data_IF_040950513270
#
_entry.id   IF_040950513270
#
_cell.length_a   1.000
_cell.length_b   1.000
_cell.length_c   1.000
_cell.angle_alpha   90.00
_cell.angle_beta   90.00
_cell.angle_gamma   90.00
#
_symmetry.space_group_name_H-M   'P 1'
#
loop_
_entity.id
_entity.type
_entity.pdbx_description
1 polymer ?
#
# COMPACT_ATOMS: atom_id res chain seq x y z
N UNK A 1 3.47 -9.10 12.91
CA UNK A 1 4.61 -9.07 12.37
C UNK A 1 5.19 -10.09 12.68
N UNK A 2 5.61 -11.05 12.03
CA UNK A 2 6.73 -12.55 12.69
C UNK A 2 8.00 -12.13 12.52
N UNK A 3 8.46 -11.62 11.65
CA UNK A 3 10.04 -11.24 11.40
C UNK A 3 10.43 -9.47 11.44
N UNK A 4 9.34 -8.92 12.49
CA UNK A 4 9.80 -7.42 12.84
C UNK A 4 10.13 -6.45 11.21
N UNK A 5 10.18 -7.55 10.12
CA UNK A 5 10.28 -6.71 8.63
C UNK A 5 9.17 -6.27 7.54
N UNK A 6 8.04 -5.66 8.33
CA UNK A 6 6.61 -5.97 8.25
C UNK A 6 6.26 -4.33 8.72
N UNK A 7 5.36 -2.93 8.05
CA UNK A 7 4.83 -1.60 9.28
C UNK A 7 3.35 -1.89 8.41
N UNK A 8 2.33 -1.68 9.45
CA UNK A 8 1.01 -1.06 8.83
C UNK A 8 0.78 0.11 8.93
N UNK A 9 0.18 1.07 8.63
CA UNK A 9 -0.06 2.51 8.28
C UNK A 9 -1.12 2.64 7.84
N UNK A 10 -1.68 3.99 8.59
CA UNK A 10 -2.41 4.59 7.92
C UNK A 10 -2.21 5.70 7.59
N UNK A 11 -2.90 6.61 5.97
CA UNK A 11 -2.86 7.20 5.51
C UNK A 11 -3.54 8.74 5.79
N UNK A 12 -3.37 9.58 6.57
CA UNK A 12 -4.11 10.81 6.56
C UNK A 12 -4.78 10.47 8.29
N UNK A 13 -5.30 11.65 8.35
CA UNK A 13 -6.34 11.62 10.14
C UNK A 13 -7.00 10.09 10.28
N UNK A 14 -7.42 10.04 11.75
CA UNK A 14 -8.43 8.93 11.66
C UNK A 14 -9.93 9.29 11.30
N UNK A 15 -10.44 10.62 11.32
CA UNK A 15 -11.71 11.26 10.43
C UNK A 15 -11.25 12.02 9.54
N UNK A 16 -11.28 11.12 7.95
CA UNK A 16 -10.91 12.19 7.11
C UNK A 16 -11.66 12.80 6.28
N UNK A 17 -11.58 14.71 6.61
CA UNK A 17 -12.33 15.06 5.19
C UNK A 17 -12.42 14.78 3.81
N UNK A 18 -13.38 14.94 2.90
CA UNK A 18 -13.28 14.99 1.49
C UNK A 18 -11.75 15.15 0.82
N UNK A 19 -11.18 16.41 1.30
CA UNK A 19 -10.19 16.95 1.15
C UNK A 19 -9.10 15.71 1.85
N UNK A 20 -8.86 15.28 3.01
CA UNK A 20 -7.93 14.45 2.96
C UNK A 20 -8.11 13.40 2.21
N UNK A 21 -9.47 12.62 1.64
CA UNK A 21 -9.96 11.56 1.52
C UNK A 21 -9.26 11.41 0.01
N UNK A 22 -9.16 12.94 -1.10
CA UNK A 22 -8.60 13.24 -1.84
C UNK A 22 -6.87 12.85 -2.20
N UNK A 23 -6.59 13.37 -1.04
CA UNK A 23 -4.88 13.66 -0.71
C UNK A 23 -4.35 11.99 -0.51
N UNK A 24 -5.52 11.37 0.54
CA UNK A 24 -5.16 9.84 0.68
C UNK A 24 -5.29 9.24 -0.22
N UNK A 25 -6.11 9.59 -1.90
CA UNK A 25 -5.94 8.76 -3.10
C UNK A 25 -4.59 9.07 -4.18
N UNK A 26 -4.29 10.45 -3.87
CA UNK A 26 -2.91 10.90 -4.58
C UNK A 26 -1.75 10.46 -3.83
N UNK A 27 -1.85 9.77 -3.15
CA UNK A 27 -0.78 9.52 -1.73
C UNK A 27 -0.54 7.68 -2.32
N UNK A 28 -2.01 7.46 -2.46
CA UNK A 28 -1.51 5.98 -2.75
C UNK A 28 -1.30 5.56 -3.99
N UNK A 29 -1.65 6.68 -4.95
CA UNK A 29 -0.69 6.58 -6.72
C UNK A 29 0.52 6.94 -6.53
N UNK A 30 0.95 7.88 -5.85
CA UNK A 30 2.56 7.79 -5.48
C UNK A 30 3.10 6.97 -4.89
N UNK A 31 2.59 6.14 -3.74
CA UNK A 31 3.06 4.78 -3.19
C UNK A 31 3.47 3.92 -4.12
N UNK A 32 2.21 3.71 -4.72
CA UNK A 32 2.37 2.81 -5.42
C UNK A 32 3.36 2.92 -7.03
N UNK A 33 3.53 4.21 -7.68
CA UNK A 33 4.58 4.82 -8.25
C UNK A 33 6.53 4.22 -7.90
N UNK A 34 5.97 4.35 -6.50
CA UNK A 34 7.50 4.43 -5.80
C UNK A 34 7.54 2.85 -5.71
N UNK A 35 6.95 2.20 -6.22
CA UNK A 35 7.23 0.53 -5.66
C UNK A 35 7.08 0.12 -7.17
N UNK A 36 6.32 0.37 -7.62
CA UNK A 36 6.49 -0.35 -9.25
C UNK A 36 8.25 0.30 -9.96
N UNK A 37 8.53 1.30 -9.48
CA UNK A 37 10.09 1.72 -9.53
C UNK A 37 11.07 1.06 -8.79
N UNK A 38 11.19 0.97 -7.81
CA UNK A 38 12.25 0.74 -6.74
C UNK A 38 11.49 -0.56 -5.62
N UNK A 39 10.30 -0.97 -5.74
CA UNK A 39 9.73 -2.65 -4.95
C UNK A 39 10.54 -3.32 -5.89
N UNK A 40 11.19 -3.62 -6.35
CA UNK A 40 11.74 -4.76 -6.71
C UNK A 40 13.04 -4.88 -6.25
N UNK A 41 13.84 -3.76 -6.57
CA UNK A 41 15.04 -3.50 -5.68
C UNK A 41 15.09 -4.19 -4.26
N UNK A 42 14.00 -3.16 -3.17
CA UNK A 42 13.64 -3.26 -2.06
C UNK A 42 13.15 -4.85 -1.59
N UNK A 43 12.85 -5.79 -2.64
CA UNK A 43 12.26 -6.82 -2.14
C UNK A 43 10.71 -6.73 -1.38
N UNK A 44 10.33 -5.42 -2.04
CA UNK A 44 9.13 -4.94 -0.84
C UNK A 44 7.73 -5.54 -1.06
N UNK A 45 7.03 -6.01 -0.58
CA UNK A 45 5.52 -6.04 -0.41
C UNK A 45 4.77 -5.00 -0.34
N UNK A 46 3.80 -4.74 -1.20
CA UNK A 46 2.74 -3.48 -0.94
C UNK A 46 1.40 -3.89 -1.26
N UNK A 47 0.64 -4.04 0.38
CA UNK A 47 -0.51 -4.05 0.70
C UNK A 47 -1.48 -3.39 0.87
N UNK A 48 -3.10 -3.89 0.69
CA UNK A 48 -4.14 -2.82 1.59
C UNK A 48 -4.96 -3.73 2.13
N UNK A 49 -4.92 -3.15 3.17
CA UNK A 49 -6.60 -4.31 3.95
C UNK A 49 -7.38 -3.63 3.84
N UNK A 50 -8.60 -4.67 3.71
CA UNK A 50 -10.08 -4.17 3.83
C UNK A 50 -10.73 -2.34 4.55
N UNK A 51 -9.57 -2.73 6.22
CA UNK A 51 -10.21 -1.48 7.15
C UNK A 51 -9.66 -0.10 6.12
N UNK A 52 -8.92 -0.41 4.91
CA UNK A 52 -7.84 1.03 4.47
C UNK A 52 -6.61 0.85 4.81
N UNK A 53 -5.95 -0.01 5.85
CA UNK A 53 -4.63 0.04 6.18
C UNK A 53 -3.95 -0.32 4.89
N UNK A 54 -2.48 0.59 4.94
CA UNK A 54 -1.13 -0.13 4.28
C UNK A 54 -0.03 -0.89 5.00
N UNK A 55 -0.56 -1.83 4.20
CA UNK A 55 0.73 -2.85 4.48
C UNK A 55 2.02 -2.40 4.06
N UNK A 56 3.03 -2.87 4.35
CA UNK A 56 4.97 -2.70 4.15
C UNK A 56 5.26 -3.73 4.17
N UNK A 57 6.26 -4.54 3.83
CA UNK A 57 6.95 -5.64 4.03
C UNK A 57 8.10 -5.96 2.82
N UNK A 58 9.42 -6.12 3.78
CA UNK A 58 10.99 -6.64 2.97
C UNK A 58 10.87 -7.64 2.38
N UNK A 59 9.57 -9.13 2.89
CA UNK A 59 10.17 -10.55 2.03
C UNK A 59 9.76 -10.54 0.28
N UNK A 60 9.47 -9.38 -0.21
CA UNK A 60 8.62 -10.59 -1.44
C UNK A 60 8.38 -8.98 -2.51
N UNK A 61 9.13 -8.87 -3.47
CA UNK A 61 8.43 -7.87 -4.33
C UNK A 61 6.98 -8.31 -4.69
N UNK A 62 5.87 -7.75 -4.33
CA UNK A 62 4.41 -8.23 -4.36
C UNK A 62 3.49 -7.43 -4.19
N UNK A 63 2.21 -7.27 -4.80
CA UNK A 63 1.17 -6.12 -4.21
C UNK A 63 -0.01 -6.79 -4.62
N UNK A 64 -0.95 -6.34 -3.35
CA UNK A 64 -2.26 -7.37 -3.31
C UNK A 64 -3.16 -5.96 -2.58
N UNK A 65 -3.95 -6.45 -2.75
CA UNK A 65 -5.69 -5.60 -1.91
C UNK A 65 -6.65 -6.17 -1.04
N UNK A 66 -8.02 -5.76 -0.52
CA UNK A 66 -8.71 -6.26 0.27
C UNK A 66 -9.35 -7.51 -0.13
N UNK A 67 -9.03 -8.17 -1.04
CA UNK A 67 -8.60 -9.69 -1.29
C UNK A 67 -7.74 -11.06 -1.49
N UNK A 68 -6.39 -9.83 -0.81
CA UNK A 68 -5.61 -10.62 -1.33
C UNK A 68 -5.35 -11.20 -2.72
N UNK A 69 -5.67 -10.44 -3.44
CA UNK A 69 -5.12 -10.46 -4.98
C UNK A 69 -4.74 -9.42 -5.34
N UNK A 70 -3.56 -9.06 -6.01
CA UNK A 70 -3.27 -7.86 -7.08
C UNK A 70 -3.96 -6.96 -7.90
N UNK A 71 -5.07 -7.79 -8.62
CA UNK A 71 -6.46 -7.14 -9.14
C UNK A 71 -7.23 -5.92 -7.81
N UNK A 72 -7.13 -6.30 -6.66
CA UNK A 72 -7.31 -5.27 -6.06
C UNK A 72 -6.52 -4.48 -5.43
N UNK A 73 -5.65 -4.49 -5.86
CA UNK A 73 -4.79 -4.11 -4.90
C UNK A 73 -4.88 -2.32 -5.26
N UNK A 74 -4.12 -1.55 -4.97
CA UNK A 74 -3.50 0.13 -5.02
C UNK A 74 -2.83 0.34 -6.41
N UNK A 75 -1.99 -0.73 -6.49
CA UNK A 75 -1.22 -0.70 -8.22
C UNK A 75 -1.71 -1.86 -9.16
N UNK A 76 -2.95 -2.05 -9.50
CA UNK A 76 -4.01 -2.95 -10.46
C UNK A 76 -3.29 -1.22 -11.41
N UNK A 77 -3.22 -2.07 -12.88
CA UNK A 77 -2.91 -1.18 -14.02
C UNK A 77 -1.81 -0.33 -14.75
N UNK A 78 -1.09 -0.48 -13.20
CA UNK A 78 0.84 -0.72 -13.74
C UNK A 78 1.40 -1.72 -14.00
#
# INVERSE_FOLDING_TARGET
HVFNAALDFRIGPEQPSDLDQFNIQQTKTKLCQFWATKGQAFNMGLGVYASGQIHIDSQGFRAWGPDHHYRTSICQGL
#
